data_IF_278376914760
#
_entry.id   IF_278376914760
#
_cell.length_a   1.000
_cell.length_b   1.000
_cell.length_c   1.000
_cell.angle_alpha   90.00
_cell.angle_beta   90.00
_cell.angle_gamma   90.00
#
_symmetry.space_group_name_H-M   'P 1'
#
loop_
_entity.id
_entity.type
_entity.pdbx_description
1 polymer ?
#
# COMPACT_ATOMS: atom_id res chain seq x y z
N UNK A 1 -58.89 14.94 5.32
CA UNK A 1 -57.89 15.87 5.56
C UNK A 1 -56.73 14.85 6.63
N UNK A 2 -56.51 13.60 6.52
CA UNK A 2 -55.35 13.40 7.39
C UNK A 2 -54.51 11.79 7.07
N UNK A 3 -54.68 11.73 5.22
CA UNK A 3 -54.16 10.76 4.86
C UNK A 3 -52.43 11.17 4.47
N UNK A 4 -52.51 12.91 4.44
CA UNK A 4 -51.41 13.75 3.55
C UNK A 4 -50.48 13.34 4.22
N UNK A 5 -50.62 13.62 5.52
CA UNK A 5 -49.24 13.72 6.81
C UNK A 5 -48.42 12.18 7.01
N UNK A 6 -48.62 11.21 7.04
CA UNK A 6 -48.25 9.96 7.04
C UNK A 6 -47.43 9.44 5.29
N UNK A 7 -47.58 10.15 4.65
CA UNK A 7 -46.27 10.13 3.43
C UNK A 7 -45.25 10.89 3.36
N UNK A 8 -45.67 11.63 3.71
CA UNK A 8 -44.51 12.70 4.34
C UNK A 8 -43.56 12.36 4.65
N UNK A 9 -43.93 11.86 6.08
CA UNK A 9 -42.80 11.34 6.99
C UNK A 9 -42.03 9.68 6.54
N UNK A 10 -42.83 8.96 5.91
CA UNK A 10 -42.00 8.15 5.09
C UNK A 10 -41.18 8.32 4.43
N UNK A 11 -41.41 9.27 3.01
CA UNK A 11 -40.61 9.81 2.23
C UNK A 11 -39.50 10.22 3.36
N UNK A 12 -39.14 11.09 4.51
CA UNK A 12 -38.16 11.79 4.87
C UNK A 12 -37.19 10.57 5.58
N UNK A 13 -37.69 9.82 6.04
CA UNK A 13 -37.06 8.31 6.72
C UNK A 13 -36.60 7.57 6.24
N UNK A 14 -36.76 7.54 4.53
CA UNK A 14 -36.24 6.48 3.38
C UNK A 14 -35.23 7.44 3.17
N UNK A 15 -35.19 8.93 2.58
CA UNK A 15 -34.30 9.53 2.12
C UNK A 15 -32.99 9.71 3.01
N UNK A 16 -33.14 10.05 4.56
CA UNK A 16 -32.37 9.75 5.58
C UNK A 16 -31.44 8.66 5.28
N UNK A 17 -32.33 7.58 5.33
CA UNK A 17 -31.80 6.36 5.53
C UNK A 17 -30.67 5.84 3.85
N UNK A 18 -31.41 6.78 2.92
CA UNK A 18 -30.45 6.24 1.18
C UNK A 18 -29.12 7.47 1.99
N UNK A 19 -29.07 8.48 2.21
CA UNK A 19 -27.81 9.34 2.69
C UNK A 19 -27.05 8.31 3.29
N UNK A 20 -27.53 8.08 4.50
CA UNK A 20 -26.67 7.12 5.47
C UNK A 20 -25.59 6.14 4.82
N UNK A 21 -26.41 5.10 3.58
CA UNK A 21 -25.82 3.79 3.12
C UNK A 21 -24.77 4.44 1.94
N UNK A 22 -24.96 5.90 1.49
CA UNK A 22 -23.94 6.60 0.75
C UNK A 22 -23.10 6.63 1.32
N UNK A 23 -22.41 6.44 2.77
CA UNK A 23 -21.00 7.51 3.07
C UNK A 23 -20.21 5.79 4.14
N UNK A 24 -20.58 4.60 3.21
CA UNK A 24 -20.05 3.68 3.59
C UNK A 24 -18.47 3.11 2.89
N UNK A 25 -18.68 3.69 2.02
CA UNK A 25 -17.29 3.81 0.48
C UNK A 25 -15.98 4.31 1.36
N UNK A 26 -15.71 4.45 2.55
CA UNK A 26 -14.51 5.54 2.91
C UNK A 26 -13.96 4.81 3.82
N UNK A 27 -14.17 3.86 4.17
CA UNK A 27 -13.64 3.30 5.73
C UNK A 27 -11.96 2.85 5.62
N UNK A 28 -11.68 2.68 4.19
CA UNK A 28 -10.19 1.95 4.20
C UNK A 28 -8.98 3.35 3.47
N UNK A 29 -9.80 4.93 3.58
CA UNK A 29 -9.19 6.16 3.31
C UNK A 29 -8.58 6.51 4.29
N UNK A 30 -9.43 6.21 5.50
CA UNK A 30 -9.08 6.61 7.41
C UNK A 30 -7.92 6.21 7.71
N UNK A 31 -7.28 5.08 7.08
CA UNK A 31 -5.55 4.96 8.17
C UNK A 31 -4.59 4.89 7.55
N UNK A 32 -4.98 5.73 6.10
CA UNK A 32 -3.55 5.89 5.77
C UNK A 32 -3.43 7.73 5.45
N UNK A 33 -2.59 8.37 5.88
CA UNK A 33 -2.28 9.99 6.04
C UNK A 33 -0.95 10.34 4.73
N UNK A 34 -1.48 10.81 3.92
CA UNK A 34 -0.64 11.28 2.87
C UNK A 34 0.43 12.46 3.27
N UNK A 35 1.97 12.41 3.43
CA UNK A 35 2.70 13.49 3.69
C UNK A 35 4.00 13.94 2.57
N UNK A 36 3.45 13.50 1.54
CA UNK A 36 4.18 13.72 -0.07
C UNK A 36 5.00 12.37 -0.09
N UNK A 37 6.01 12.68 -0.02
CA UNK A 37 7.62 11.25 -0.22
C UNK A 37 6.64 10.38 0.60
N UNK A 38 6.15 10.24 1.77
CA UNK A 38 5.59 9.25 2.70
C UNK A 38 4.36 9.30 2.94
N UNK A 39 3.59 7.84 3.39
CA UNK A 39 2.42 7.96 4.09
C UNK A 39 2.40 6.93 5.28
N UNK A 40 1.64 7.85 6.09
CA UNK A 40 1.50 7.52 7.43
C UNK A 40 0.58 6.20 7.37
N UNK A 41 0.95 5.11 7.99
CA UNK A 41 0.11 3.54 8.36
C UNK A 41 -0.31 4.01 9.81
N UNK A 42 -1.62 4.82 9.79
CA UNK A 42 -2.30 4.78 11.20
C UNK A 42 -2.38 3.36 12.12
N UNK A 43 -2.89 2.21 11.35
CA UNK A 43 -3.18 0.99 11.77
C UNK A 43 -1.55 0.34 12.70
N UNK A 44 -0.80 0.65 11.44
CA UNK A 44 0.44 -0.38 11.46
C UNK A 44 1.45 0.66 12.64
N UNK A 45 1.54 1.86 12.47
CA UNK A 45 1.92 2.75 13.29
C UNK A 45 3.67 3.11 12.47
N UNK A 46 3.54 2.78 10.94
CA UNK A 46 4.33 3.06 9.95
C UNK A 46 4.53 4.07 9.06
N UNK A 47 5.48 4.26 8.83
CA UNK A 47 5.71 5.25 8.08
C UNK A 47 6.13 4.71 6.26
N UNK A 48 5.43 4.67 4.63
CA UNK A 48 5.66 4.09 3.96
C UNK A 48 6.12 4.83 3.00
N UNK A 49 7.18 4.27 1.84
CA UNK A 49 7.64 5.85 0.65
C UNK A 49 6.51 5.45 0.00
N UNK A 50 5.63 6.13 -0.66
CA UNK A 50 4.66 6.62 -1.19
C UNK A 50 4.61 6.24 -2.76
N UNK A 51 6.26 6.74 -3.07
CA UNK A 51 6.67 5.99 -4.77
C UNK A 51 7.52 4.58 -4.16
N UNK A 52 7.51 3.89 -5.09
CA UNK A 52 8.22 2.45 -5.19
C UNK A 52 9.82 3.08 -5.71
N UNK A 53 10.74 2.19 -5.31
CA UNK A 53 12.14 2.90 -5.38
C UNK A 53 12.53 2.59 -6.90
N UNK A 54 12.83 3.65 -7.28
CA UNK A 54 13.40 4.53 -8.42
C UNK A 54 12.70 5.23 -9.01
N UNK A 55 11.59 5.56 -8.31
CA UNK A 55 10.81 6.83 -8.24
C UNK A 55 11.02 8.05 -7.30
N UNK A 56 10.58 9.04 -7.89
CA UNK A 56 10.84 10.10 -7.19
C UNK A 56 9.57 10.99 -6.44
N UNK A 57 8.95 11.37 -5.74
CA UNK A 57 7.79 12.58 -5.47
C UNK A 57 8.34 13.81 -5.89
N UNK A 58 7.25 14.22 -6.76
CA UNK A 58 7.15 15.36 -7.49
C UNK A 58 5.51 15.91 -7.89
N UNK A 59 5.44 16.83 -7.41
CA UNK A 59 4.27 17.68 -7.49
C UNK A 59 3.30 16.76 -7.49
N UNK A 60 2.90 15.90 -6.59
CA UNK A 60 1.89 15.29 -5.95
C UNK A 60 1.91 13.90 -6.99
N UNK A 61 2.84 13.21 -7.57
CA UNK A 61 3.24 12.23 -8.60
C UNK A 61 4.14 11.49 -8.12
N UNK A 62 4.37 10.15 -8.92
CA UNK A 62 5.74 9.56 -8.71
C UNK A 62 6.59 9.46 -10.22
N UNK A 63 7.48 9.98 -10.12
CA UNK A 63 7.97 10.59 -11.49
C UNK A 63 9.59 9.96 -11.40
N UNK A 64 9.49 9.54 -12.54
CA UNK A 64 11.36 7.91 -13.07
C UNK A 64 10.55 6.75 -13.11
N UNK A 65 11.06 6.18 -13.24
CA UNK A 65 10.88 4.19 -13.39
C UNK A 65 11.01 3.80 -12.02
N UNK A 66 10.18 2.57 -11.64
CA UNK A 66 10.38 2.11 -10.58
C UNK A 66 11.73 0.75 -10.98
N UNK A 67 12.73 0.58 -10.35
CA UNK A 67 13.92 -0.29 -10.47
C UNK A 67 13.25 -1.41 -10.02
N UNK A 68 13.30 -2.99 -10.58
CA UNK A 68 13.68 -3.99 -9.99
C UNK A 68 15.30 -4.31 -9.37
N UNK A 69 15.18 -4.76 -8.53
CA UNK A 69 17.11 -5.20 -7.66
C UNK A 69 16.43 -6.27 -7.07
N UNK A 70 18.16 -7.01 -7.11
CA UNK A 70 18.17 -8.25 -6.69
C UNK A 70 18.73 -7.88 -4.89
N UNK A 71 18.47 -9.41 -4.11
CA UNK A 71 18.55 -9.23 -3.13
C UNK A 71 19.62 -8.55 -2.38
N UNK A 72 20.86 -8.70 -3.19
CA UNK A 72 22.14 -8.42 -2.65
C UNK A 72 22.75 -6.67 -2.83
N UNK A 73 21.28 -6.21 -3.53
CA UNK A 73 21.45 -4.71 -3.75
C UNK A 73 20.74 -4.00 -2.76
N UNK A 74 19.85 -4.39 -2.18
CA UNK A 74 18.77 -4.27 -1.07
C UNK A 74 19.79 -3.34 0.42
N UNK A 75 20.47 -3.68 0.68
CA UNK A 75 21.31 -2.91 1.66
C UNK A 75 21.43 -1.27 1.14
N UNK A 76 22.15 -1.53 -0.24
CA UNK A 76 22.59 -0.18 -0.65
C UNK A 76 21.81 0.79 -0.79
N UNK A 77 20.58 0.48 -1.47
CA UNK A 77 18.93 0.68 -1.36
C UNK A 77 18.89 1.32 -0.27
N UNK A 78 18.94 0.68 1.24
CA UNK A 78 18.21 1.31 2.32
C UNK A 78 19.02 2.59 3.04
N UNK A 79 20.53 1.95 2.87
CA UNK A 79 21.24 2.98 3.19
C UNK A 79 21.47 4.38 2.29
N UNK A 80 21.25 4.50 0.84
CA UNK A 80 20.79 5.89 -0.01
C UNK A 80 19.22 6.28 0.42
N UNK A 81 18.78 5.43 0.50
CA UNK A 81 17.50 6.07 1.51
C UNK A 81 17.29 6.89 2.54
N UNK A 82 18.15 5.95 3.63
CA UNK A 82 18.60 7.14 4.80
C UNK A 82 19.73 8.08 4.67
N UNK A 83 20.34 8.24 4.05
CA UNK A 83 20.86 9.42 3.84
C UNK A 83 19.98 10.51 2.73
N UNK A 84 19.36 10.25 2.27
CA UNK A 84 18.94 10.99 1.10
C UNK A 84 17.59 11.96 1.95
N UNK A 85 16.96 10.43 2.67
CA UNK A 85 15.65 10.97 3.24
C UNK A 85 15.49 11.47 4.96
N UNK A 86 16.08 10.57 5.27
CA UNK A 86 16.29 10.45 6.68
C UNK A 86 16.01 9.22 7.35
N UNK A 87 15.99 8.88 8.68
CA UNK A 87 15.72 8.33 9.48
C UNK A 87 16.05 6.57 9.18
N UNK A 88 15.12 5.75 9.23
CA UNK A 88 15.36 4.55 9.33
C UNK A 88 14.77 3.37 8.76
N UNK A 89 14.95 3.84 7.37
CA UNK A 89 14.27 2.52 6.22
C UNK A 89 14.70 1.28 6.31
N UNK A 90 13.33 0.50 6.07
CA UNK A 90 14.27 -0.62 6.16
C UNK A 90 13.52 -1.53 4.97
N UNK A 91 13.23 -2.85 4.24
CA UNK A 91 12.43 -3.57 4.13
C UNK A 91 11.18 -4.13 4.96
N UNK A 92 9.78 -4.02 4.43
CA UNK A 92 9.42 -3.97 4.98
C UNK A 92 9.05 -5.85 5.42
N UNK A 93 8.69 -6.07 6.60
CA UNK A 93 8.13 -8.43 6.65
C UNK A 93 7.29 -8.64 5.94
N UNK A 94 6.74 -9.41 6.04
CA UNK A 94 5.59 -10.17 4.91
C UNK A 94 4.09 -9.71 5.47
N UNK A 95 4.30 -9.71 6.61
CA UNK A 95 2.33 -9.27 6.89
C UNK A 95 2.17 -7.43 6.83
N UNK A 96 3.62 -6.76 6.86
CA UNK A 96 3.22 -5.74 6.76
C UNK A 96 3.29 -5.17 5.46
N UNK A 97 3.74 -6.09 4.60
CA UNK A 97 3.62 -5.54 3.13
C UNK A 97 2.27 -6.29 2.54
N UNK A 98 1.59 -7.34 2.93
CA UNK A 98 0.54 -8.18 2.95
C UNK A 98 -0.54 -7.38 2.94
N UNK A 99 -0.50 -6.14 4.47
CA UNK A 99 -1.27 -5.20 5.20
C UNK A 99 -1.83 -3.78 4.14
N UNK A 100 -0.95 -3.88 2.87
CA UNK A 100 -1.44 -3.09 1.53
C UNK A 100 -1.97 -3.70 0.74
N UNK A 101 -2.16 -5.16 0.71
CA UNK A 101 -2.82 -5.63 -0.28
C UNK A 101 -4.59 -5.05 -0.65
N UNK A 102 -5.08 -4.23 -1.62
CA UNK A 102 -6.36 -4.41 -1.44
C UNK A 102 -6.61 -5.18 -2.56
N UNK A 103 -7.88 -6.47 -2.22
CA UNK A 103 -8.35 -7.13 -2.76
C UNK A 103 -9.12 -6.67 -3.96
N UNK A 104 -10.29 -5.95 -3.86
CA UNK A 104 -11.33 -5.50 -4.02
C UNK A 104 -10.40 -4.42 -5.21
N UNK A 105 -9.71 -4.10 -5.21
CA UNK A 105 -8.99 -3.42 -6.63
C UNK A 105 -8.36 -3.87 -7.42
N UNK A 106 -9.40 -2.95 -9.17
CA UNK A 106 -8.73 -3.59 -10.41
C UNK A 106 -7.41 -3.49 -10.52
N UNK A 107 -7.07 -3.47 -11.47
CA UNK A 107 -5.77 -3.14 -12.40
C UNK A 107 -4.65 -3.98 -11.08
N UNK A 108 -4.49 -3.22 -10.42
CA UNK A 108 -3.40 -3.25 -9.48
C UNK A 108 -3.52 -3.64 -7.52
N UNK A 109 -3.33 -4.94 -7.22
CA UNK A 109 -3.99 -5.09 -6.01
C UNK A 109 -3.31 -3.97 -4.82
N UNK A 110 -3.27 -2.76 -4.73
CA UNK A 110 -3.00 -1.68 -3.46
C UNK A 110 -3.71 -0.31 -4.23
N UNK A 111 -4.13 0.55 -3.17
CA UNK A 111 -4.78 1.39 -2.91
C UNK A 111 -3.36 2.47 -3.90
N UNK A 112 -4.07 2.72 -4.96
CA UNK A 112 -3.78 4.03 -6.29
C UNK A 112 -3.62 5.22 -5.98
N UNK A 113 -4.62 5.80 -5.35
CA UNK A 113 -4.78 6.94 -4.57
C UNK A 113 -3.94 7.23 -3.65
N UNK A 114 -3.62 6.08 -2.78
CA UNK A 114 -2.42 6.18 -1.86
C UNK A 114 -0.83 5.29 -2.40
N UNK A 115 -0.78 4.88 -2.93
CA UNK A 115 0.15 4.27 -3.71
C UNK A 115 0.40 4.39 -5.11
N UNK A 116 0.36 5.90 -5.46
CA UNK A 116 -0.06 5.41 -7.33
C UNK A 116 1.57 5.36 -7.62
N UNK A 117 1.14 4.56 -9.47
CA UNK A 117 1.82 3.76 -9.89
C UNK A 117 2.63 3.10 -9.68
N UNK A 118 2.26 2.47 -8.45
CA UNK A 118 3.13 0.99 -8.09
C UNK A 118 2.56 -0.34 -9.31
N UNK A 119 4.11 -0.56 -9.44
CA UNK A 119 4.00 -2.10 -10.59
C UNK A 119 3.03 -2.89 -10.06
N UNK A 120 1.83 -3.51 -11.23
CA UNK A 120 1.62 -4.87 -10.77
C UNK A 120 2.62 -6.19 -10.35
N UNK A 121 2.86 -6.59 -10.01
CA UNK A 121 4.59 -7.14 -9.70
C UNK A 121 4.67 -7.68 -8.13
N UNK A 122 6.01 -8.61 -8.22
CA UNK A 122 6.22 -8.54 -6.94
C UNK A 122 7.52 -8.07 -6.24
N UNK A 123 7.10 -7.46 -4.98
CA UNK A 123 7.95 -6.64 -4.34
C UNK A 123 8.22 -7.79 -3.30
N UNK A 124 9.51 -6.73 -2.89
CA UNK A 124 10.45 -7.92 -1.92
C UNK A 124 10.01 -7.83 -0.50
N UNK A 125 10.15 -8.68 0.67
CA UNK A 125 9.81 -8.42 2.17
C UNK A 125 11.33 -8.94 2.79
N UNK A 126 11.56 -8.48 4.13
CA UNK A 126 12.65 -8.85 4.75
C UNK A 126 13.02 -10.30 5.15
N UNK A 127 11.52 -11.23 4.89
CA UNK A 127 11.47 -12.62 5.47
C UNK A 127 12.35 -13.42 4.34
N UNK A 128 13.21 -13.94 5.19
CA UNK A 128 13.41 -15.58 4.37
C UNK A 128 12.41 -16.73 4.75
N UNK A 129 12.29 -17.81 3.62
CA UNK A 129 11.37 -18.59 4.04
C UNK A 129 12.45 -19.71 4.80
N UNK A 130 11.76 -19.80 5.87
CA UNK A 130 12.06 -20.89 7.29
C UNK A 130 12.33 -22.33 6.97
N UNK A 131 11.52 -22.90 5.84
CA UNK A 131 12.21 -23.88 4.84
C UNK A 131 13.10 -24.24 4.51
N UNK A 132 13.69 -23.06 3.65
CA UNK A 132 14.54 -22.72 2.38
C UNK A 132 15.16 -21.86 2.55
N UNK A 133 16.33 -21.59 3.24
CA UNK A 133 16.80 -19.74 3.39
C UNK A 133 16.95 -19.64 2.15
N UNK A 134 17.22 -20.15 0.90
CA UNK A 134 17.91 -19.38 0.06
C UNK A 134 16.90 -18.66 -0.72
N UNK A 135 15.42 -18.78 -0.31
CA UNK A 135 14.15 -18.13 -0.69
C UNK A 135 14.01 -17.49 0.03
N UNK A 136 13.36 -16.11 -0.50
CA UNK A 136 13.02 -14.82 -0.18
C UNK A 136 10.93 -14.49 -0.04
N UNK A 137 10.48 -14.63 0.89
CA UNK A 137 8.74 -14.02 0.65
C UNK A 137 9.33 -13.12 -0.39
N UNK A 138 8.18 -12.60 -1.17
CA UNK A 138 7.46 -11.67 -1.77
C UNK A 138 5.92 -11.51 -1.65
N UNK A 139 5.63 -10.31 -1.94
CA UNK A 139 4.27 -10.10 -2.16
C UNK A 139 3.82 -9.21 -3.43
N UNK A 140 2.74 -10.30 -4.04
CA UNK A 140 2.89 -10.08 -5.47
C UNK A 140 1.36 -9.02 -5.99
N UNK A 141 1.94 -7.40 -5.88
CA UNK A 141 0.55 -6.42 -6.42
C UNK A 141 -0.50 -7.01 -8.02
N UNK A 142 -0.16 -7.50 -8.63
CA UNK A 142 -0.85 -8.23 -9.42
C UNK A 142 -2.31 -9.28 -9.31
N UNK A 143 -1.42 -9.70 -8.07
CA UNK A 143 -2.22 -10.93 -7.80
C UNK A 143 -2.85 -11.13 -6.70
N UNK A 144 -2.30 -10.07 -5.77
CA UNK A 144 -2.46 -9.89 -4.11
C UNK A 144 -2.33 -11.17 -3.48
N UNK A 145 -1.27 -11.92 -3.77
CA UNK A 145 -1.11 -12.89 -3.08
C UNK A 145 0.66 -13.07 -2.81
N UNK A 146 1.06 -13.69 -1.53
CA UNK A 146 2.24 -13.82 -1.08
C UNK A 146 2.91 -15.41 -2.01
N UNK A 147 4.18 -14.88 -2.07
CA UNK A 147 5.08 -16.29 -2.43
C UNK A 147 6.35 -16.08 -1.60
N UNK A 148 6.90 -17.30 -1.23
CA UNK A 148 7.85 -17.43 -0.63
C UNK A 148 8.75 -18.40 -1.14
N UNK A 149 9.16 -18.26 -2.51
CA UNK A 149 10.16 -19.04 -3.08
C UNK A 149 10.53 -18.28 -4.43
N UNK A 150 11.15 -16.98 -3.98
CA UNK A 150 11.84 -16.50 -4.67
C UNK A 150 13.51 -15.88 -4.47
N UNK A 151 14.29 -17.17 -5.36
CA UNK A 151 15.32 -16.56 -5.36
C UNK A 151 16.11 -15.08 -5.51
N UNK A 152 17.23 -14.90 -4.51
CA UNK A 152 17.59 -13.77 -4.30
C UNK A 152 18.33 -13.10 -5.46
N UNK A 153 18.75 -13.91 -6.84
CA UNK A 153 19.12 -13.24 -8.09
C UNK A 153 17.99 -12.86 -9.13
N UNK A 154 16.90 -13.48 -8.49
CA UNK A 154 15.90 -12.62 -9.64
C UNK A 154 15.05 -11.25 -9.25
N UNK A 155 15.45 -10.05 -9.75
CA UNK A 155 15.12 -8.86 -9.37
C UNK A 155 13.69 -8.85 -9.18
N UNK A 156 13.52 -7.79 -8.06
CA UNK A 156 11.86 -7.56 -7.67
C UNK A 156 12.02 -6.27 -7.12
N UNK A 157 10.41 -5.24 -7.12
CA UNK A 157 10.83 -4.12 -6.98
C UNK A 157 10.72 -4.15 -5.30
N UNK A 158 11.03 -2.40 -5.27
CA UNK A 158 10.96 -2.34 -3.11
C UNK A 158 10.12 -1.20 -3.06
N UNK A 159 9.37 -1.61 -1.97
CA UNK A 159 8.67 -0.15 -1.11
C UNK A 159 9.61 -0.35 0.29
N UNK A 160 9.93 0.37 0.50
CA UNK A 160 10.59 0.63 2.21
C UNK A 160 9.70 0.95 3.10
N UNK A 161 9.69 0.92 4.12
CA UNK A 161 8.92 1.34 5.13
C UNK A 161 9.93 1.76 6.35
N UNK A 162 9.55 2.45 7.64
CA UNK A 162 9.90 2.96 8.92
C UNK A 162 9.13 2.77 9.78
N UNK A 163 9.06 2.85 11.47
CA UNK A 163 8.66 2.89 12.41
C UNK A 163 8.06 4.35 12.43
N UNK A 164 7.22 5.09 12.86
CA UNK A 164 6.80 6.16 13.44
C UNK A 164 7.66 6.75 14.60
#
# INVERSE_FOLDING_TARGET
MLKLKSSFSKIHTIIILLLFLLNINDVWANNFISRGYYVIDLSQKLEWMTCTVGMKWIQKKCVGKPIKVKLDQIETIITQANEQLGGSWRLPNRKELESLVCKDCKNVKINSRIFPDTPAESFWTSEKNPWQSQFMWTVNFFTGNTFGRFPGFIPNYVRLVRER
#
